data_IF_941470137979
#
_entry.id   IF_941470137979
#
_cell.length_a   1.000
_cell.length_b   1.000
_cell.length_c   1.000
_cell.angle_alpha   90.00
_cell.angle_beta   90.00
_cell.angle_gamma   90.00
#
_symmetry.space_group_name_H-M   'P 1'
#
loop_
_entity.id
_entity.type
_entity.pdbx_description
1 polymer ?
#
# COMPACT_ATOMS: atom_id res chain seq x y z
N UNK A 1 0.29 -11.63 -5.08
CA UNK A 1 0.89 -11.61 -6.71
C UNK A 1 1.40 -10.31 -7.23
N UNK A 2 1.84 -10.60 -8.16
CA UNK A 2 1.89 -9.33 -9.49
C UNK A 2 1.58 -9.44 -10.62
N UNK A 3 0.77 -8.57 -11.37
CA UNK A 3 0.43 -8.59 -13.28
C UNK A 3 0.09 -6.99 -13.21
N UNK A 4 0.24 -6.66 -14.61
CA UNK A 4 0.53 -5.16 -15.29
C UNK A 4 1.37 -4.43 -14.60
N UNK A 5 1.84 -4.49 -13.83
CA UNK A 5 2.59 -3.08 -12.99
C UNK A 5 1.86 -3.04 -11.92
N UNK A 6 1.25 -3.71 -11.79
CA UNK A 6 0.71 -3.83 -10.09
C UNK A 6 0.55 -5.04 -9.19
N UNK A 7 0.98 -4.78 -7.87
CA UNK A 7 1.27 -5.28 -6.48
C UNK A 7 -0.19 -5.65 -6.15
N UNK A 8 -0.55 -7.26 -6.14
CA UNK A 8 -1.44 -7.81 -5.73
C UNK A 8 -1.08 -7.76 -4.17
N UNK A 9 -1.85 -7.24 -3.14
CA UNK A 9 -1.24 -7.33 -1.86
C UNK A 9 -1.21 -8.60 -0.94
N UNK A 10 -2.98 -9.38 -0.80
CA UNK A 10 -3.37 -10.25 -0.73
C UNK A 10 -4.20 -11.23 -1.74
N UNK A 11 -3.77 -12.40 -1.94
CA UNK A 11 -4.58 -12.93 -3.42
C UNK A 11 -6.45 -13.17 -3.27
N UNK A 12 -6.97 -13.35 -2.23
CA UNK A 12 -7.58 -13.00 -1.60
C UNK A 12 -8.59 -11.93 -1.24
N UNK A 13 -7.79 -10.78 -1.17
CA UNK A 13 -8.23 -9.46 -1.56
C UNK A 13 -8.32 -9.12 -2.98
N UNK A 14 -9.26 -7.65 -3.29
CA UNK A 14 -9.29 -6.88 -4.40
C UNK A 14 -8.18 -5.88 -4.28
N UNK A 15 -7.44 -5.95 -3.07
CA UNK A 15 -6.91 -4.87 -3.65
C UNK A 15 -5.29 -4.50 -4.16
N UNK A 16 -5.43 -3.54 -5.14
CA UNK A 16 -3.98 -3.47 -5.72
C UNK A 16 -3.19 -2.20 -5.17
N UNK A 17 -2.14 -2.47 -5.69
CA UNK A 17 -0.88 -1.24 -5.14
C UNK A 17 -0.07 -1.37 -6.10
N UNK A 18 0.83 -0.26 -6.20
CA UNK A 18 2.10 0.74 -7.06
C UNK A 18 2.95 0.71 -5.91
N UNK A 19 4.51 0.55 -6.07
CA UNK A 19 5.33 0.67 -4.98
C UNK A 19 6.39 1.31 -5.67
N UNK A 20 7.16 2.63 -4.97
CA UNK A 20 8.17 2.83 -5.44
C UNK A 20 9.22 2.94 -4.90
N UNK A 21 10.39 2.92 -4.91
CA UNK A 21 11.61 4.09 -3.63
C UNK A 21 11.50 4.75 -3.21
N UNK A 22 12.28 4.81 -1.68
CA UNK A 22 11.80 5.63 -0.94
C UNK A 22 10.47 6.16 -0.30
N UNK A 23 10.21 4.65 -0.61
CA UNK A 23 8.36 4.88 0.22
C UNK A 23 6.95 5.32 -0.64
N UNK A 24 7.78 5.59 -1.74
CA UNK A 24 6.25 5.63 -2.92
C UNK A 24 4.90 4.29 -2.70
N UNK A 25 3.98 5.20 -2.23
CA UNK A 25 2.92 4.16 -2.06
C UNK A 25 1.38 4.35 -3.00
N UNK A 26 1.12 4.18 -4.18
CA UNK A 26 -0.62 3.93 -4.34
C UNK A 26 -1.53 2.62 -4.16
N UNK A 27 -2.29 2.81 -3.05
CA UNK A 27 -2.99 1.71 -2.87
C UNK A 27 -4.33 1.87 -3.21
N UNK A 28 -4.98 1.15 -3.79
CA UNK A 28 -6.35 0.87 -3.88
C UNK A 28 -7.28 -0.44 -2.89
N UNK A 29 -8.20 -0.07 -2.28
CA UNK A 29 -9.21 -1.21 -1.41
C UNK A 29 -10.66 -1.21 -2.35
N UNK A 30 -10.88 -2.16 -3.19
CA UNK A 30 -12.51 -1.99 -3.61
C UNK A 30 -13.18 -2.23 -2.40
N UNK A 31 -13.02 -3.29 -0.86
CA UNK A 31 -13.61 -3.14 0.06
C UNK A 31 -14.41 -2.68 0.84
N UNK A 32 -12.91 -1.33 0.90
CA UNK A 32 -12.98 0.24 1.59
C UNK A 32 -13.52 0.69 0.78
N UNK A 33 -13.86 0.68 -0.50
CA UNK A 33 -14.22 2.25 -1.45
C UNK A 33 -12.89 3.09 -1.45
N UNK A 34 -11.83 2.62 -0.89
CA UNK A 34 -10.96 3.76 -0.96
C UNK A 34 -9.46 3.79 -1.55
N UNK A 35 -8.87 4.65 -1.74
CA UNK A 35 -7.56 4.98 -2.31
C UNK A 35 -6.54 5.79 -1.27
N UNK A 36 -5.91 5.31 -0.95
CA UNK A 36 -4.57 5.66 -0.74
C UNK A 36 -3.26 6.18 -1.54
N UNK A 37 -2.79 7.45 -1.28
CA UNK A 37 -1.63 7.98 -2.50
C UNK A 37 -0.30 7.99 -1.09
N UNK A 38 0.52 8.03 -0.80
CA UNK A 38 1.42 8.00 0.21
C UNK A 38 3.12 8.37 -0.81
N UNK A 39 3.67 9.69 -0.41
CA UNK A 39 4.36 10.37 -0.99
C UNK A 39 5.92 10.22 0.01
N UNK A 40 6.82 10.19 -0.06
CA UNK A 40 7.79 10.26 1.02
C UNK A 40 9.23 10.25 0.36
N UNK A 41 10.17 10.33 1.53
CA UNK A 41 11.62 10.55 1.02
C UNK A 41 12.41 9.35 2.01
N UNK A 42 12.32 8.31 2.07
CA UNK A 42 13.14 7.49 3.19
C UNK A 42 14.39 7.61 2.97
N UNK A 43 14.63 7.73 4.13
CA UNK A 43 16.73 7.58 4.17
C UNK A 43 17.01 6.76 3.65
N UNK A 44 16.74 5.29 3.16
CA UNK A 44 17.39 4.38 2.36
C UNK A 44 16.77 4.27 1.43
N UNK A 45 17.16 3.51 0.29
CA UNK A 45 16.34 3.32 -1.33
C UNK A 45 15.46 2.59 -0.74
N UNK A 46 15.19 1.08 -0.35
CA UNK A 46 14.33 0.71 0.38
C UNK A 46 14.25 0.16 1.84
N UNK A 47 12.63 0.47 2.42
CA UNK A 47 13.11 -0.22 3.69
C UNK A 47 11.69 -0.81 4.05
N UNK A 48 12.18 -2.35 4.45
CA UNK A 48 11.07 -2.95 4.62
C UNK A 48 9.99 -2.71 5.91
N UNK A 49 11.07 -2.50 7.11
CA UNK A 49 9.79 -2.10 8.29
C UNK A 49 9.25 -0.64 8.07
N UNK A 50 9.47 0.27 6.96
CA UNK A 50 8.71 1.00 6.77
C UNK A 50 7.62 0.93 5.86
N UNK A 51 7.88 -0.23 5.08
CA UNK A 51 7.01 -0.66 4.20
C UNK A 51 5.29 -1.63 5.16
N UNK A 52 6.47 -2.22 6.30
CA UNK A 52 5.34 -2.97 6.76
C UNK A 52 4.39 -1.95 7.65
N UNK A 53 4.73 -0.93 8.47
CA UNK A 53 4.50 -0.01 9.06
C UNK A 53 3.33 0.75 8.23
N UNK A 54 3.59 0.97 7.12
CA UNK A 54 2.78 1.95 5.71
C UNK A 54 1.13 1.18 5.78
N UNK A 55 1.66 0.14 5.11
CA UNK A 55 0.81 -1.41 5.26
C UNK A 55 -0.48 -0.73 6.39
N UNK A 56 0.58 -1.29 7.59
CA UNK A 56 -0.57 -1.30 8.93
C UNK A 56 -1.23 -0.08 8.80
N UNK A 57 -0.57 1.45 8.74
CA UNK A 57 -1.25 2.57 8.94
C UNK A 57 -2.70 2.93 7.91
N UNK A 58 -2.07 1.98 6.53
CA UNK A 58 -3.75 2.16 5.60
C UNK A 58 -4.15 0.89 6.17
N UNK A 59 -4.32 -0.41 6.43
CA UNK A 59 -5.57 -1.13 7.19
C UNK A 59 -6.30 -0.50 8.61
N UNK A 60 -5.31 -0.11 8.86
CA UNK A 60 -6.02 0.87 10.24
C UNK A 60 -7.00 1.90 9.94
N UNK A 61 -6.42 2.80 8.75
CA UNK A 61 -7.10 4.15 8.48
C UNK A 61 -8.65 3.45 7.38
N UNK A 62 -8.61 2.13 7.03
CA UNK A 62 -9.77 1.86 6.17
C UNK A 62 -10.98 1.38 7.67
N UNK A 63 -10.00 0.78 8.16
CA UNK A 63 -11.34 0.14 9.18
C UNK A 63 -11.83 1.20 9.96
N UNK A 64 -10.96 2.01 10.39
CA UNK A 64 -11.68 3.68 10.86
C UNK A 64 -12.60 4.36 10.35
N UNK A 65 -12.70 4.35 8.91
CA UNK A 65 -13.55 4.53 7.91
C UNK A 65 -14.45 3.65 7.45
N UNK A 66 -14.41 2.44 8.19
CA UNK A 66 -15.68 1.50 7.38
C UNK A 66 -17.43 1.92 7.62
#
# INVERSE_FOLDING_TARGET
SYRNQFWIEDSHSRSLMCRGVFGQLIHMSWEHRMVVVKLSTYPDFTNKAYSVATLKAVHAIAAALA
#
